data_IF_471912391118
#
_entry.id   IF_471912391118
#
_cell.length_a   1.000
_cell.length_b   1.000
_cell.length_c   1.000
_cell.angle_alpha   90.00
_cell.angle_beta   90.00
_cell.angle_gamma   90.00
#
_symmetry.space_group_name_H-M   'P 1'
#
loop_
_entity.id
_entity.type
_entity.pdbx_description
1 polymer ?
#
# COMPACT_ATOMS: atom_id res chain seq x y z
N UNK A 1 11.40 5.24 32.06
CA UNK A 1 10.80 4.05 31.59
C UNK A 1 9.71 4.57 30.46
N UNK A 2 9.95 4.41 29.44
CA UNK A 2 8.94 4.44 28.28
C UNK A 2 7.57 3.77 28.59
N UNK A 3 6.61 4.39 28.78
CA UNK A 3 4.77 3.90 29.38
C UNK A 3 4.80 3.20 28.02
N UNK A 4 3.84 1.84 28.06
CA UNK A 4 3.82 0.80 27.47
C UNK A 4 2.36 0.90 26.59
N UNK A 5 2.97 0.99 25.47
CA UNK A 5 1.82 1.44 24.56
C UNK A 5 1.02 0.60 24.01
N UNK A 6 0.92 -0.72 24.85
CA UNK A 6 0.02 -1.59 24.48
C UNK A 6 -0.58 -2.03 25.68
N UNK A 7 -2.07 -3.09 25.50
CA UNK A 7 -2.10 -3.57 26.53
C UNK A 7 -1.58 -5.02 26.76
N UNK A 8 -2.05 -5.10 27.98
CA UNK A 8 -1.66 -6.51 28.73
C UNK A 8 -2.19 -7.60 27.54
N UNK A 9 -1.82 -8.55 27.10
CA UNK A 9 -2.44 -9.79 26.43
C UNK A 9 -1.71 -10.78 26.51
N UNK A 10 -2.53 -11.95 26.13
CA UNK A 10 -2.44 -13.30 26.38
C UNK A 10 -2.71 -13.83 25.32
N UNK A 11 -2.33 -13.28 23.91
CA UNK A 11 -2.14 -13.51 22.56
C UNK A 11 -0.33 -13.16 22.16
N UNK A 12 0.32 -14.64 21.49
CA UNK A 12 1.61 -14.81 21.07
C UNK A 12 1.51 -13.07 20.99
N UNK A 13 3.19 -12.80 20.59
CA UNK A 13 3.87 -11.42 20.91
C UNK A 13 3.75 -11.00 19.41
N UNK A 14 3.75 -11.72 18.50
CA UNK A 14 3.11 -11.24 16.97
C UNK A 14 2.24 -10.83 16.57
N UNK A 15 0.89 -11.21 18.10
CA UNK A 15 -0.52 -9.87 17.55
C UNK A 15 -0.22 -8.90 18.71
N UNK A 16 0.86 -8.28 19.19
CA UNK A 16 1.02 -7.33 19.74
C UNK A 16 0.99 -6.10 18.55
N UNK A 17 1.67 -5.55 17.88
CA UNK A 17 1.67 -4.57 16.90
C UNK A 17 1.44 -5.33 15.27
N UNK A 18 0.52 -4.38 14.28
CA UNK A 18 0.11 -4.81 13.40
C UNK A 18 1.05 -5.17 11.94
N UNK A 19 2.37 -4.17 12.42
CA UNK A 19 3.56 -4.87 11.10
C UNK A 19 4.23 -6.26 11.59
N UNK A 20 4.33 -6.74 12.73
CA UNK A 20 4.78 -8.32 12.99
C UNK A 20 4.09 -9.02 12.10
N UNK A 21 3.28 -9.43 11.94
CA UNK A 21 2.66 -10.42 11.13
C UNK A 21 2.36 -10.37 9.99
N UNK A 22 2.06 -8.61 9.35
CA UNK A 22 1.82 -8.43 7.98
C UNK A 22 3.53 -8.05 7.45
N UNK A 23 4.17 -8.20 8.20
CA UNK A 23 5.63 -7.38 7.23
C UNK A 23 6.20 -9.17 7.18
N UNK A 24 5.95 -9.93 8.38
CA UNK A 24 6.68 -11.65 7.99
C UNK A 24 5.81 -11.75 6.79
N UNK A 25 4.46 -12.49 7.12
CA UNK A 25 3.58 -12.75 5.89
C UNK A 25 3.74 -11.83 4.61
N UNK A 26 4.01 -10.96 4.43
CA UNK A 26 4.15 -10.15 3.29
C UNK A 26 5.65 -10.86 2.67
N UNK A 27 6.74 -10.57 3.32
CA UNK A 27 7.92 -11.24 2.75
C UNK A 27 7.50 -12.59 2.26
N UNK A 28 6.95 -13.56 3.15
CA UNK A 28 7.03 -14.38 2.98
C UNK A 28 6.16 -15.09 1.29
N UNK A 29 5.21 -14.21 1.27
CA UNK A 29 3.93 -14.18 0.27
C UNK A 29 4.73 -13.57 -1.00
N UNK A 30 5.75 -12.64 -0.76
CA UNK A 30 7.01 -12.05 -1.98
C UNK A 30 8.02 -13.11 -2.55
N UNK A 31 8.34 -13.86 -1.43
CA UNK A 31 9.41 -15.06 -1.37
C UNK A 31 8.19 -16.65 -2.56
N UNK A 32 7.07 -16.40 -1.93
CA UNK A 32 6.44 -17.82 -2.30
C UNK A 32 5.70 -17.20 -3.74
N UNK A 33 5.51 -15.91 -4.16
CA UNK A 33 5.14 -15.75 -5.10
C UNK A 33 5.73 -15.58 -6.38
N UNK A 34 7.10 -15.54 -6.15
CA UNK A 34 8.10 -15.55 -7.31
C UNK A 34 8.53 -17.07 -7.58
N UNK A 35 8.67 -17.92 -6.68
CA UNK A 35 8.78 -19.03 -6.56
C UNK A 35 7.73 -19.89 -7.20
N UNK A 36 6.39 -20.06 -7.14
CA UNK A 36 5.33 -20.21 -7.81
C UNK A 36 5.22 -19.68 -8.91
N UNK A 37 5.45 -18.38 -9.56
CA UNK A 37 5.18 -17.43 -10.72
C UNK A 37 6.02 -18.43 -11.77
N UNK A 38 7.75 -18.49 -11.07
CA UNK A 38 8.18 -19.03 -12.49
C UNK A 38 8.05 -20.01 -13.27
N UNK A 39 7.72 -21.17 -12.49
CA UNK A 39 7.17 -22.48 -13.01
C UNK A 39 6.24 -22.44 -13.27
N UNK A 40 4.93 -21.61 -13.14
CA UNK A 40 3.59 -21.53 -13.93
C UNK A 40 4.02 -20.38 -15.40
N UNK A 41 4.70 -19.71 -15.12
CA UNK A 41 5.00 -18.69 -16.62
C UNK A 41 6.04 -19.77 -17.63
N UNK A 42 6.82 -20.39 -17.12
CA UNK A 42 7.21 -21.35 -17.96
C UNK A 42 6.83 -22.79 -18.58
N UNK A 43 5.26 -22.41 -18.31
CA UNK A 43 4.31 -24.19 -18.08
C UNK A 43 4.57 -25.44 -17.31
N UNK A 44 5.48 -24.93 -16.87
CA UNK A 44 5.74 -26.53 -15.67
C UNK A 44 4.64 -26.86 -14.79
N UNK A 45 3.82 -26.10 -14.56
CA UNK A 45 3.09 -26.05 -13.28
C UNK A 45 2.03 -25.45 -13.72
N UNK A 46 0.78 -26.04 -13.80
CA UNK A 46 -0.49 -25.41 -14.18
C UNK A 46 -1.12 -24.15 -12.81
N UNK A 47 -2.29 -23.41 -13.15
CA UNK A 47 -2.46 -22.52 -12.11
C UNK A 47 -4.10 -22.89 -11.64
N UNK A 48 -4.27 -23.36 -10.24
CA UNK A 48 -5.59 -23.52 -9.71
C UNK A 48 -6.90 -22.34 -9.55
N UNK A 49 -6.12 -21.18 -10.38
CA UNK A 49 -6.91 -20.04 -10.67
C UNK A 49 -7.55 -19.70 -11.67
N UNK A 50 -8.70 -18.63 -11.59
CA UNK A 50 -9.39 -18.92 -12.91
C UNK A 50 -8.62 -17.36 -13.64
N UNK A 51 -7.22 -17.02 -13.01
CA UNK A 51 -6.42 -16.16 -13.33
C UNK A 51 -5.78 -16.67 -14.58
N UNK A 52 -5.08 -15.81 -15.45
CA UNK A 52 -3.42 -16.24 -16.76
C UNK A 52 -2.65 -16.55 -15.53
N UNK A 53 -1.65 -17.14 -15.78
CA UNK A 53 -0.52 -16.88 -14.76
C UNK A 53 0.34 -15.73 -14.71
N UNK A 54 0.74 -14.56 -15.57
CA UNK A 54 0.83 -13.36 -15.49
C UNK A 54 -0.12 -12.57 -14.42
N UNK A 55 -1.29 -12.44 -14.68
CA UNK A 55 -2.13 -11.89 -14.24
C UNK A 55 -2.64 -12.41 -13.12
N UNK A 56 -2.22 -13.79 -12.19
CA UNK A 56 -2.34 -14.17 -11.26
C UNK A 56 -0.61 -13.65 -10.27
N UNK A 57 0.23 -13.53 -11.05
CA UNK A 57 1.06 -12.89 -10.37
C UNK A 57 1.26 -11.25 -10.09
N UNK A 58 0.49 -10.80 -11.57
CA UNK A 58 0.50 -9.00 -10.91
C UNK A 58 -0.27 -8.95 -9.98
N UNK A 59 -1.72 -9.78 -9.54
CA UNK A 59 -2.41 -9.88 -8.48
C UNK A 59 -1.88 -10.43 -7.31
N UNK A 60 -1.14 -11.42 -7.43
CA UNK A 60 -0.60 -11.65 -5.67
C UNK A 60 0.33 -10.34 -5.52
N UNK A 61 1.62 -9.70 -6.29
CA UNK A 61 1.99 -8.35 -6.23
C UNK A 61 1.15 -7.14 -5.80
N UNK A 62 0.26 -7.44 -6.32
CA UNK A 62 -0.83 -5.53 -6.46
C UNK A 62 -1.51 -5.87 -5.48
N UNK A 63 -2.36 -6.88 -4.58
CA UNK A 63 -3.01 -6.83 -4.02
C UNK A 63 -3.14 -8.13 -3.00
N UNK A 64 -2.29 -8.85 -2.96
CA UNK A 64 -1.56 -9.65 -1.85
C UNK A 64 -0.39 -8.91 -1.27
N UNK A 65 0.71 -8.68 -1.80
CA UNK A 65 1.65 -8.93 -1.24
C UNK A 65 1.67 -7.03 -0.33
N UNK A 66 1.89 -6.11 -1.41
CA UNK A 66 1.51 -4.83 -1.15
C UNK A 66 0.56 -4.45 -0.54
N UNK A 67 -0.59 -4.86 -0.47
CA UNK A 67 -1.76 -4.65 0.85
C UNK A 67 -1.25 -5.09 2.25
N UNK A 68 -0.50 -6.12 2.20
CA UNK A 68 0.16 -6.66 3.31
C UNK A 68 0.89 -5.67 4.24
N UNK A 69 2.28 -5.66 2.99
CA UNK A 69 2.81 -4.06 3.90
C UNK A 69 2.06 -3.40 4.15
N UNK A 70 1.20 -2.24 3.30
CA UNK A 70 0.39 -1.30 3.62
C UNK A 70 -0.23 -1.51 4.71
N UNK A 71 -0.88 -2.35 4.83
CA UNK A 71 -1.66 -2.43 6.13
C UNK A 71 -0.36 -2.53 7.62
N UNK A 72 0.91 -3.35 7.50
CA UNK A 72 1.88 -3.44 8.24
C UNK A 72 2.13 -1.77 9.08
N UNK A 73 2.35 -1.35 8.14
CA UNK A 73 2.70 -0.06 7.87
C UNK A 73 2.01 1.03 8.70
N UNK A 74 0.43 0.87 8.05
CA UNK A 74 -0.76 1.87 9.19
C UNK A 74 -1.17 1.41 9.90
N UNK A 75 -1.18 0.21 10.35
CA UNK A 75 -1.63 -0.09 12.26
C UNK A 75 -0.45 0.05 12.76
N UNK A 76 0.79 0.46 12.19
CA UNK A 76 1.99 1.16 13.21
C UNK A 76 2.05 2.61 13.45
N UNK A 77 1.20 3.31 12.16
CA UNK A 77 1.80 4.64 11.62
C UNK A 77 0.39 5.39 12.54
N UNK A 78 -0.95 4.42 12.47
CA UNK A 78 -2.14 5.50 12.45
C UNK A 78 -2.35 5.76 13.95
N UNK A 79 -1.84 4.63 15.19
CA UNK A 79 -2.06 5.22 16.49
C UNK A 79 -0.73 6.42 17.31
N UNK A 80 0.18 6.19 16.40
CA UNK A 80 1.26 7.50 16.25
C UNK A 80 0.69 8.40 16.22
N UNK A 81 -0.61 8.75 15.11
CA UNK A 81 -0.79 10.05 14.42
C UNK A 81 -2.07 10.37 15.56
N UNK A 82 -2.84 9.32 16.21
CA UNK A 82 -4.21 9.69 15.98
C UNK A 82 -4.51 9.95 18.23
N UNK A 83 -3.06 8.98 18.81
CA UNK A 83 -2.33 9.04 20.14
C UNK A 83 -3.39 7.47 20.88
N UNK A 84 -4.44 6.97 20.06
CA UNK A 84 -4.93 5.77 20.32
C UNK A 84 -3.73 4.45 20.19
N UNK A 85 -4.63 3.41 21.35
CA UNK A 85 -4.09 2.03 21.08
C UNK A 85 -3.90 1.49 20.12
N UNK A 86 -2.92 0.75 19.65
CA UNK A 86 -2.41 -0.30 18.35
C UNK A 86 -3.77 -1.08 18.31
N UNK A 87 -3.97 -1.29 17.46
CA UNK A 87 -5.00 -2.54 16.76
C UNK A 87 -4.16 -3.68 17.51
N UNK A 88 -4.72 -4.65 18.07
CA UNK A 88 -4.43 -5.76 18.83
C UNK A 88 -4.94 -7.43 18.88
N UNK A 89 -4.31 -8.41 19.13
CA UNK A 89 -4.61 -9.45 19.51
C UNK A 89 -6.16 -10.10 18.80
N UNK A 90 -6.96 -10.36 18.56
CA UNK A 90 -8.18 -11.27 17.97
C UNK A 90 -8.54 -10.03 17.04
N UNK A 91 -8.38 -8.97 16.92
CA UNK A 91 -9.02 -7.67 15.71
C UNK A 91 -7.81 -7.65 14.73
N UNK A 92 -6.48 -8.09 15.25
CA UNK A 92 -5.37 -8.37 14.29
C UNK A 92 -5.55 -9.76 13.64
N UNK A 93 -5.44 -10.58 14.56
CA UNK A 93 -5.83 -12.09 14.14
C UNK A 93 -6.70 -11.71 13.11
N UNK A 94 -7.96 -11.02 13.26
CA UNK A 94 -9.06 -11.72 11.97
C UNK A 94 -8.80 -10.81 10.97
N UNK A 95 -7.93 -9.85 10.85
CA UNK A 95 -7.17 -8.88 9.62
C UNK A 95 -6.00 -9.94 8.69
N UNK A 96 -5.29 -10.49 9.57
CA UNK A 96 -4.65 -11.70 9.48
C UNK A 96 -5.10 -13.09 8.34
N UNK A 97 -6.32 -13.47 9.31
CA UNK A 97 -7.07 -14.84 8.22
C UNK A 97 -8.13 -14.31 7.32
N UNK A 98 -8.39 -12.75 7.29
CA UNK A 98 -9.32 -12.57 6.20
C UNK A 98 -8.20 -12.61 5.01
N UNK A 99 -6.89 -11.76 5.52
CA UNK A 99 -5.88 -12.06 4.00
C UNK A 99 -5.58 -13.24 4.05
N UNK A 100 -5.39 -14.04 4.71
CA UNK A 100 -4.64 -15.53 4.53
C UNK A 100 -6.02 -16.21 3.66
N UNK A 101 -7.11 -16.04 3.94
CA UNK A 101 -8.10 -16.81 3.09
C UNK A 101 -8.36 -15.94 1.58
N UNK A 102 -7.91 -14.43 1.27
CA UNK A 102 -7.90 -14.63 -0.01
C UNK A 102 -6.93 -15.06 -0.69
N UNK A 103 -5.81 -14.87 -0.48
CA UNK A 103 -4.96 -15.58 -1.01
C UNK A 103 -5.22 -17.15 -1.60
N UNK A 104 -6.19 -17.93 -0.52
CA UNK A 104 -5.90 -19.37 -0.61
C UNK A 104 -7.23 -19.16 -1.79
N UNK A 105 -8.37 -18.41 -1.50
CA UNK A 105 -9.26 -18.26 -2.71
C UNK A 105 -9.22 -17.72 -4.33
N UNK A 106 -8.32 -16.69 -4.20
CA UNK A 106 -7.62 -16.40 -5.38
C UNK A 106 -6.54 -17.73 -6.25
N UNK A 107 -5.96 -18.22 -5.12
CA UNK A 107 -5.17 -19.78 -5.48
C UNK A 107 -6.26 -20.74 -6.05
N UNK A 108 -6.89 -20.99 -5.22
CA UNK A 108 -8.05 -22.19 -6.18
C UNK A 108 -9.35 -21.13 -6.62
N UNK A 109 -9.20 -20.08 -6.88
CA UNK A 109 -10.43 -19.80 -7.80
C UNK A 109 -11.13 -20.44 -8.79
N UNK A 110 -10.62 -21.79 -9.62
CA UNK A 110 -10.96 -22.37 -10.63
C UNK A 110 -12.10 -23.24 -10.31
N UNK A 111 -11.78 -23.93 -8.82
CA UNK A 111 -12.43 -24.66 -7.88
C UNK A 111 -13.85 -23.73 -7.16
N UNK A 112 -13.48 -22.64 -6.60
CA UNK A 112 -13.99 -22.14 -5.36
C UNK A 112 -15.02 -20.84 -5.98
N UNK A 113 -15.08 -20.60 -7.42
CA UNK A 113 -15.96 -20.17 -8.17
C UNK A 113 -15.18 -18.16 -8.03
N UNK A 114 -15.36 -17.88 -9.19
CA UNK A 114 -14.96 -16.47 -9.24
C UNK A 114 -15.73 -15.14 -8.62
N UNK A 115 -16.77 -15.41 -7.98
CA UNK A 115 -17.66 -14.02 -7.02
C UNK A 115 -17.27 -14.86 -5.57
N UNK A 116 -16.72 -16.17 -5.24
CA UNK A 116 -16.78 -16.22 -3.85
C UNK A 116 -15.19 -15.42 -3.92
N UNK A 117 -14.39 -15.97 -4.42
CA UNK A 117 -13.08 -15.47 -4.30
C UNK A 117 -13.03 -13.79 -4.56
N UNK A 118 -13.35 -13.31 -5.45
CA UNK A 118 -13.74 -11.78 -5.46
C UNK A 118 -13.84 -11.15 -4.46
N UNK A 119 -14.68 -11.80 -3.35
CA UNK A 119 -15.38 -11.22 -2.11
C UNK A 119 -14.72 -12.01 -1.15
N UNK A 120 -14.59 -13.11 -0.54
CA UNK A 120 -13.55 -13.06 -0.01
C UNK A 120 -11.71 -12.18 -0.01
N UNK A 121 -11.35 -11.95 -1.03
CA UNK A 121 -10.37 -11.34 -1.54
C UNK A 121 -9.83 -9.53 -1.21
N UNK A 122 -11.37 -9.32 -1.99
CA UNK A 122 -12.01 -8.03 -1.97
C UNK A 122 -12.24 -7.49 -0.37
N UNK A 123 -12.56 -8.58 0.51
CA UNK A 123 -12.98 -7.92 2.04
C UNK A 123 -11.79 -7.46 3.15
N UNK A 124 -10.73 -8.10 2.67
CA UNK A 124 -9.14 -7.80 3.39
C UNK A 124 -9.07 -6.13 3.45
N UNK A 125 -9.04 -5.78 1.95
CA UNK A 125 -8.83 -4.23 2.04
C UNK A 125 -9.83 -3.10 2.25
N UNK A 126 -11.14 -4.02 2.05
CA UNK A 126 -12.33 -3.21 2.39
C UNK A 126 -12.18 -3.39 4.06
N UNK A 127 -11.87 -4.59 4.95
CA UNK A 127 -11.55 -4.10 6.14
C UNK A 127 -10.20 -3.20 6.49
N UNK A 128 -9.46 -3.49 5.77
CA UNK A 128 -8.29 -2.11 6.36
C UNK A 128 -9.14 -0.59 6.28
N UNK A 129 -9.23 -0.32 5.32
CA UNK A 129 -9.64 0.53 4.70
C UNK A 129 -10.90 1.04 5.58
N UNK A 130 -11.64 -0.09 6.60
CA UNK A 130 -13.11 0.66 7.50
C UNK A 130 -12.21 0.67 8.96
N UNK A 131 -11.17 0.22 9.22
CA UNK A 131 -10.42 -0.14 10.43
C UNK A 131 -9.76 1.34 10.41
N UNK A 132 -9.14 1.89 9.21
CA UNK A 132 -8.25 2.58 9.79
C UNK A 132 -8.88 4.07 8.99
N UNK A 133 -10.19 4.11 9.08
CA UNK A 133 -10.98 5.47 8.43
C UNK A 133 -11.55 5.30 10.04
N UNK A 134 -12.07 4.44 10.63
CA UNK A 134 -12.55 4.70 12.40
C UNK A 134 -11.58 5.13 13.25
N UNK A 135 -10.17 4.87 13.07
CA UNK A 135 -9.10 5.07 14.14
C UNK A 135 -8.63 6.22 13.76
N UNK A 136 -8.77 6.82 12.58
CA UNK A 136 -8.60 8.14 11.88
C UNK A 136 -9.25 9.30 12.26
N UNK A 137 -10.60 9.18 12.05
CA UNK A 137 -11.61 9.65 12.33
C UNK A 137 -12.40 9.62 14.09
N UNK A 138 -12.10 8.50 14.49
CA UNK A 138 -12.24 8.49 15.92
C UNK A 138 -11.25 9.44 16.75
N UNK A 139 -9.99 9.30 16.12
CA UNK A 139 -8.70 10.34 16.80
C UNK A 139 -8.43 11.76 16.12
N UNK A 140 -9.54 11.91 15.67
CA UNK A 140 -10.14 13.37 14.88
C UNK A 140 -8.74 13.76 14.00
N UNK A 141 -8.18 13.14 13.67
CA UNK A 141 -6.79 13.46 12.91
C UNK A 141 -7.24 13.57 11.01
N UNK A 142 -7.95 14.20 11.19
CA UNK A 142 -8.62 15.07 9.47
C UNK A 142 -7.35 15.44 8.67
N UNK A 143 -5.93 15.79 8.88
CA UNK A 143 -4.69 15.78 8.51
C UNK A 143 -4.07 14.86 7.52
N UNK A 144 -4.60 13.32 8.17
CA UNK A 144 -4.02 12.26 7.94
C UNK A 144 -4.96 11.50 7.14
N UNK A 145 -6.43 11.64 7.55
CA UNK A 145 -7.40 11.17 6.61
C UNK A 145 -6.97 11.07 4.88
N UNK A 146 -6.06 11.67 4.54
CA UNK A 146 -5.90 11.53 3.45
C UNK A 146 -5.38 10.73 2.17
N UNK A 147 -4.44 10.23 3.77
CA UNK A 147 -3.73 8.38 2.95
C UNK A 147 -4.62 7.55 3.19
N UNK A 148 -6.28 7.73 3.35
CA UNK A 148 -7.01 6.62 3.27
C UNK A 148 -7.16 6.74 1.67
N UNK A 149 -7.42 7.66 0.79
CA UNK A 149 -7.28 7.96 -1.02
C UNK A 149 -7.08 7.06 -1.55
N UNK A 150 -5.45 6.68 -1.25
CA UNK A 150 -5.04 5.78 -2.17
C UNK A 150 -5.31 4.29 -1.70
N UNK A 151 -5.78 4.04 -0.38
CA UNK A 151 -5.89 2.84 0.06
C UNK A 151 -7.60 2.65 -0.28
N UNK A 152 -8.04 3.20 -0.15
CA UNK A 152 -9.67 3.14 -0.87
C UNK A 152 -9.22 3.20 -2.21
N UNK A 153 -8.81 3.72 -3.25
CA UNK A 153 -8.26 3.20 -4.84
C UNK A 153 -7.62 2.19 -4.98
N UNK A 154 -6.58 1.53 -4.14
CA UNK A 154 -6.17 0.53 -3.85
C UNK A 154 -7.25 -0.53 -4.07
N UNK A 155 -8.42 -0.45 -2.84
CA UNK A 155 -9.33 -1.41 -2.63
C UNK A 155 -10.04 -1.53 -4.08
N UNK A 156 -10.50 -0.45 -4.81
CA UNK A 156 -11.46 0.09 -6.22
C UNK A 156 -10.65 -0.66 -7.11
N UNK A 157 -9.28 -0.71 -7.07
CA UNK A 157 -8.29 -1.29 -8.08
C UNK A 157 -8.56 -3.00 -7.94
N UNK A 158 -8.42 -3.66 -6.68
CA UNK A 158 -8.58 -4.73 -6.68
C UNK A 158 -10.08 -5.43 -7.22
N UNK A 159 -10.82 -4.78 -6.87
CA UNK A 159 -12.71 -5.54 -6.88
C UNK A 159 -12.20 -4.86 -8.90
N UNK A 160 -11.99 -4.05 -9.27
CA UNK A 160 -12.19 -3.61 -10.69
C UNK A 160 -11.14 -4.72 -11.46
N UNK A 161 -10.58 -5.30 -10.87
CA UNK A 161 -9.16 -5.93 -11.60
C UNK A 161 -9.69 -7.88 -11.42
N UNK A 162 -10.36 -8.03 -10.24
CA UNK A 162 -11.47 -9.27 -10.29
C UNK A 162 -12.39 -8.98 -11.62
N UNK A 163 -13.12 -8.05 -11.76
CA UNK A 163 -14.10 -7.93 -12.67
C UNK A 163 -13.30 -7.87 -14.38
N UNK A 164 -12.87 -7.07 -14.51
CA UNK A 164 -11.77 -7.01 -15.75
C UNK A 164 -11.36 -8.09 -16.26
N UNK A 165 -10.69 -8.80 -15.04
CA UNK A 165 -10.25 -10.52 -15.71
C UNK A 165 -11.27 -11.27 -16.09
N UNK A 166 -12.16 -11.45 -15.31
CA UNK A 166 -13.37 -12.21 -15.47
C UNK A 166 -14.03 -11.84 -16.60
N UNK A 167 -14.87 -10.49 -17.18
CA UNK A 167 -15.12 -10.33 -18.26
C UNK A 167 -14.24 -9.94 -19.42
N UNK A 168 -13.56 -9.61 -19.24
CA UNK A 168 -12.18 -9.19 -20.31
C UNK A 168 -11.49 -10.04 -20.59
N UNK A 169 -10.61 -10.42 -19.75
CA UNK A 169 -9.52 -11.80 -19.82
C UNK A 169 -8.41 -10.88 -19.92
N UNK A 170 -8.18 -9.72 -18.97
CA UNK A 170 -7.44 -8.80 -18.97
C UNK A 170 -7.42 -7.75 -17.77
N UNK A 171 -6.74 -7.59 -17.24
CA UNK A 171 -6.08 -7.29 -16.30
C UNK A 171 -5.51 -5.12 -16.51
N UNK A 172 -5.57 -4.60 -17.82
CA UNK A 172 -4.97 -3.37 -18.02
C UNK A 172 -5.38 -2.22 -17.65
N UNK A 173 -6.48 -1.64 -17.21
CA UNK A 173 -6.64 -0.58 -16.31
C UNK A 173 -6.28 -0.63 -15.01
N UNK A 174 -7.31 -2.12 -13.97
CA UNK A 174 -6.83 -2.23 -12.64
C UNK A 174 -5.62 -2.00 -12.06
N UNK A 175 -4.41 -2.97 -13.24
CA UNK A 175 -3.07 -3.13 -12.77
C UNK A 175 -2.28 -1.45 -12.27
N UNK A 176 -3.00 -0.78 -13.58
CA UNK A 176 -2.30 0.97 -13.67
C UNK A 176 -2.99 1.69 -12.47
N UNK A 177 -4.32 1.43 -12.35
CA UNK A 177 -4.90 2.11 -11.35
C UNK A 177 -4.29 1.34 -9.89
N UNK A 178 -4.22 -0.02 -9.39
CA UNK A 178 -3.43 -0.18 -8.03
C UNK A 178 -1.99 -0.07 -8.06
N UNK A 179 -1.17 0.52 -9.40
CA UNK A 179 0.07 0.65 -9.16
C UNK A 179 0.20 2.26 -8.84
N UNK A 180 -0.43 2.84 -9.49
CA UNK A 180 -0.69 4.57 -8.95
C UNK A 180 -1.26 5.07 -8.00
N UNK A 181 -2.28 4.38 -7.31
CA UNK A 181 -2.62 4.05 -5.98
C UNK A 181 -1.07 3.99 -4.85
N UNK A 182 -0.41 2.78 -5.04
CA UNK A 182 0.59 2.82 -4.14
C UNK A 182 1.55 3.73 -4.19
N UNK A 183 1.98 4.10 -6.10
CA UNK A 183 3.29 5.36 -5.95
C UNK A 183 2.81 6.15 -5.16
N UNK A 184 1.25 6.78 -5.58
CA UNK A 184 0.81 8.00 -4.92
C UNK A 184 1.34 7.77 -2.97
N UNK A 185 1.24 6.56 -2.92
CA UNK A 185 0.92 6.44 -1.19
C UNK A 185 2.24 6.53 -0.63
N UNK A 186 3.74 5.85 -1.40
CA UNK A 186 4.52 5.76 -1.44
C UNK A 186 5.23 7.46 -1.25
N UNK A 187 4.49 8.35 -1.83
CA UNK A 187 5.32 9.73 -2.48
C UNK A 187 4.64 10.67 -1.19
N UNK A 188 3.48 10.45 -0.81
CA UNK A 188 2.90 10.92 0.82
C UNK A 188 3.29 10.50 1.89
N UNK A 189 3.77 9.82 1.56
CA UNK A 189 4.67 8.82 2.94
C UNK A 189 5.62 8.59 3.03
N UNK A 190 6.65 8.62 2.07
CA UNK A 190 8.24 8.82 2.10
C UNK A 190 8.10 10.47 2.12
N UNK A 191 7.32 10.87 1.50
CA UNK A 191 7.43 12.62 1.38
C UNK A 191 7.41 13.31 3.09
N UNK A 192 6.70 12.61 4.11
CA UNK A 192 6.75 13.23 5.24
C UNK A 192 7.48 12.37 6.43
N UNK A 193 7.69 11.23 6.16
CA UNK A 193 8.50 10.22 7.14
C UNK A 193 9.57 10.53 6.64
N UNK A 194 10.40 10.11 5.65
CA UNK A 194 11.82 10.46 5.31
C UNK A 194 12.56 11.67 6.52
N UNK A 195 11.30 12.64 5.58
CA UNK A 195 12.48 14.22 6.44
C UNK A 195 12.02 14.18 7.98
N UNK A 196 10.84 13.79 8.26
CA UNK A 196 11.11 13.70 9.81
C UNK A 196 11.72 12.85 11.03
N UNK A 197 12.57 12.15 10.10
CA UNK A 197 13.62 10.66 10.96
C UNK A 197 14.77 11.61 10.37
N UNK A 198 15.27 11.90 9.35
CA UNK A 198 16.49 12.83 9.21
C UNK A 198 16.05 14.22 9.81
N UNK A 199 15.52 14.99 9.93
CA UNK A 199 14.95 16.02 10.79
C UNK A 199 15.66 16.01 12.67
N UNK A 200 14.85 14.69 12.55
CA UNK A 200 14.84 14.12 14.07
C UNK A 200 16.37 13.67 14.43
N UNK A 201 16.78 13.15 13.97
CA UNK A 201 18.18 12.43 13.86
C UNK A 201 18.98 13.59 14.01
N UNK A 202 19.28 15.05 13.08
CA UNK A 202 19.97 15.93 13.03
C UNK A 202 20.02 16.64 14.06
N UNK A 203 18.35 17.09 14.29
CA UNK A 203 18.59 18.08 15.53
C UNK A 203 19.24 17.66 17.28
N UNK A 204 19.51 16.15 16.81
CA UNK A 204 19.67 15.14 18.08
C UNK A 204 21.40 15.87 18.14
N UNK A 205 21.96 15.33 17.12
CA UNK A 205 23.19 15.28 16.85
C UNK A 205 24.17 16.42 16.31
N UNK A 206 23.72 17.69 15.13
CA UNK A 206 24.06 18.60 14.74
C UNK A 206 23.12 19.71 14.27
N UNK A 207 23.05 20.54 15.62
CA UNK A 207 21.55 21.96 15.13
C UNK A 207 22.18 22.74 14.34
N UNK A 208 23.00 22.16 13.21
CA UNK A 208 22.90 22.43 12.02
C UNK A 208 21.53 23.11 10.82
N UNK A 209 21.87 23.36 9.11
CA UNK A 209 20.67 23.34 8.68
C UNK A 209 19.97 22.24 8.79
N UNK A 210 18.47 22.67 8.71
CA UNK A 210 17.47 21.42 8.73
C UNK A 210 16.87 20.77 7.45
N UNK A 211 16.36 20.21 7.24
CA UNK A 211 15.88 19.37 5.91
C UNK A 211 14.76 20.16 5.92
N UNK A 212 14.21 21.00 4.58
CA UNK A 212 13.06 21.63 4.11
C UNK A 212 11.80 20.46 4.65
N UNK A 213 10.96 21.41 5.61
CA UNK A 213 9.63 20.75 5.32
C UNK A 213 8.56 20.70 4.59
N UNK A 214 8.00 19.69 4.81
CA UNK A 214 6.78 19.54 4.09
C UNK A 214 5.87 20.17 3.86
N UNK A 215 6.11 21.33 2.53
CA UNK A 215 5.08 21.96 2.08
C UNK A 215 4.28 22.13 1.00
N UNK A 216 3.99 23.36 0.22
CA UNK A 216 2.82 23.61 -0.50
C UNK A 216 3.45 22.44 -2.23
N UNK A 217 4.79 23.24 -2.29
CA UNK A 217 4.99 22.28 -3.45
C UNK A 217 5.31 21.04 -3.45
N UNK A 218 5.44 20.55 -2.75
CA UNK A 218 5.29 18.93 -1.89
C UNK A 218 3.80 18.13 -2.51
N UNK A 219 2.76 19.24 -2.31
CA UNK A 219 1.57 18.92 -2.39
C UNK A 219 1.02 18.78 -3.95
N UNK A 220 1.69 19.90 -4.36
CA UNK A 220 1.64 20.12 -6.29
C UNK A 220 1.99 19.53 -6.75
N UNK A 221 2.98 18.86 -6.22
CA UNK A 221 3.68 17.60 -7.24
C UNK A 221 3.25 16.33 -6.68
N UNK A 222 2.53 16.05 -6.00
CA UNK A 222 1.78 15.00 -5.46
C UNK A 222 0.57 14.84 -6.66
N UNK A 223 -0.32 16.28 -6.32
CA UNK A 223 -1.73 16.33 -6.72
C UNK A 223 -1.27 15.97 -8.71
N UNK A 224 -0.27 16.64 -9.00
CA UNK A 224 0.32 16.20 -10.36
C UNK A 224 0.67 14.86 -10.76
N UNK A 225 1.44 14.51 -10.18
CA UNK A 225 1.43 12.82 -9.97
C UNK A 225 -0.11 11.68 -9.76
N UNK A 226 -0.68 12.30 -9.32
CA UNK A 226 -2.15 11.48 -8.97
C UNK A 226 -2.88 11.89 -10.36
N UNK A 227 -2.85 13.02 -10.56
CA UNK A 227 -3.47 13.65 -12.20
C UNK A 227 -3.07 12.39 -12.99
N UNK A 228 -1.63 12.40 -13.37
CA UNK A 228 -0.86 12.30 -14.56
C UNK A 228 -0.62 10.23 -14.21
N UNK A 229 -0.50 9.68 -13.25
CA UNK A 229 -0.94 8.10 -12.66
C UNK A 229 -2.86 8.04 -13.23
N UNK A 230 -3.97 8.51 -13.27
CA UNK A 230 -5.08 8.62 -13.40
C UNK A 230 -5.50 9.23 -14.50
N UNK A 231 -4.78 9.75 -15.11
CA UNK A 231 -4.89 10.03 -16.75
C UNK A 231 -4.22 8.77 -18.13
N UNK A 232 -2.99 7.78 -16.83
CA UNK A 232 -2.36 6.96 -17.06
C UNK A 232 -3.11 5.89 -17.43
N UNK A 233 -3.69 5.57 -15.92
CA UNK A 233 -4.82 4.79 -15.68
C UNK A 233 -5.89 4.75 -17.18
N UNK A 234 -7.09 5.90 -17.80
CA UNK A 234 -7.56 5.79 -18.51
C UNK A 234 -7.28 6.21 -19.63
N UNK A 235 -6.22 6.80 -20.13
CA UNK A 235 -6.11 7.17 -21.29
C UNK A 235 -4.53 6.75 -21.43
N UNK A 236 -3.56 5.75 -22.06
CA UNK A 236 -2.51 5.59 -21.69
C UNK A 236 -1.68 5.86 -22.89
N UNK A 237 -2.53 5.92 -24.08
CA UNK A 237 -2.36 6.29 -25.39
C UNK A 237 -2.08 7.51 -25.81
N UNK A 238 -2.64 8.18 -24.87
CA UNK A 238 -2.87 9.82 -24.97
C UNK A 238 -1.37 10.64 -24.83
N UNK A 239 -0.99 11.46 -25.80
CA UNK A 239 0.07 12.13 -25.80
C UNK A 239 0.01 12.89 -24.66
N UNK A 240 -1.12 13.58 -24.29
CA UNK A 240 -1.25 14.77 -23.31
C UNK A 240 -1.11 13.68 -21.72
N UNK A 241 -1.00 12.40 -21.63
CA UNK A 241 -0.72 11.76 -20.34
C UNK A 241 0.44 11.59 -20.75
N UNK A 242 1.39 11.60 -21.38
CA UNK A 242 2.63 11.27 -21.59
C UNK A 242 3.68 12.91 -21.27
N UNK A 243 3.34 13.97 -21.31
CA UNK A 243 3.12 15.21 -21.18
C UNK A 243 3.31 15.34 -19.48
N UNK A 244 2.06 14.91 -18.94
CA UNK A 244 1.67 14.99 -17.71
C UNK A 244 2.73 13.98 -17.23
N UNK A 245 3.26 13.12 -17.41
CA UNK A 245 3.58 11.80 -16.69
C UNK A 245 5.28 12.70 -16.29
N UNK A 246 5.87 13.18 -17.71
CA UNK A 246 7.26 13.90 -17.23
C UNK A 246 7.30 14.79 -16.98
N UNK A 247 6.10 15.77 -16.38
CA UNK A 247 5.55 16.83 -15.83
C UNK A 247 5.78 16.84 -14.60
N UNK A 248 5.34 15.33 -14.03
CA UNK A 248 5.48 14.67 -12.71
C UNK A 248 6.22 14.23 -12.44
N UNK A 249 7.27 14.32 -13.17
CA UNK A 249 8.74 13.61 -13.12
C UNK A 249 9.71 14.38 -12.65
N UNK A 250 9.59 15.47 -13.52
CA UNK A 250 10.43 16.60 -13.38
C UNK A 250 9.96 17.66 -11.86
N UNK A 251 8.75 17.35 -11.71
CA UNK A 251 8.77 18.14 -10.25
C UNK A 251 9.09 17.12 -9.08
N UNK A 252 8.97 15.85 -9.46
CA UNK A 252 9.49 14.88 -7.87
C UNK A 252 11.02 15.05 -8.33
N UNK A 253 11.89 14.90 -9.33
CA UNK A 253 13.34 14.84 -9.31
C UNK A 253 13.96 16.25 -9.04
N UNK A 254 12.76 17.18 -8.97
CA UNK A 254 13.37 19.10 -8.24
C UNK A 254 12.91 18.65 -6.37
N UNK A 255 11.58 17.97 -6.71
CA UNK A 255 11.12 17.49 -5.31
C UNK A 255 12.46 16.72 -4.14
N UNK A 256 12.57 15.75 -4.96
CA UNK A 256 14.27 15.19 -4.33
C UNK A 256 15.64 15.93 -4.35
N UNK A 257 15.64 16.81 -5.40
CA UNK A 257 16.81 17.65 -5.49
C UNK A 257 17.05 19.05 -4.36
N UNK A 258 15.90 19.03 -3.61
CA UNK A 258 15.56 20.55 -3.06
C UNK A 258 16.00 19.87 -1.77
N UNK A 259 15.79 18.29 -1.67
CA UNK A 259 16.02 17.61 -0.33
C UNK A 259 17.86 17.36 -0.24
N UNK A 260 18.33 16.86 -1.15
CA UNK A 260 19.49 16.89 -1.28
C UNK A 260 20.78 17.88 -1.20
N UNK A 261 19.65 18.92 -1.70
CA UNK A 261 20.97 20.35 -1.32
C UNK A 261 20.86 21.02 -0.57
N UNK A 262 20.29 20.95 0.24
CA UNK A 262 20.04 21.64 1.92
C UNK A 262 20.91 20.33 3.03
N UNK A 263 20.81 19.42 2.81
CA UNK A 263 21.76 18.66 3.82
C UNK A 263 23.12 18.30 3.10
N UNK A 264 23.39 18.62 2.30
CA UNK A 264 25.00 18.77 1.74
C UNK A 264 25.66 19.96 1.71
N UNK A 265 26.65 20.44 2.72
CA UNK A 265 27.26 21.64 2.94
C UNK A 265 27.40 22.31 4.35
N UNK A 266 28.23 21.05 4.73
CA UNK A 266 28.95 22.09 5.70
C UNK A 266 29.50 20.78 6.11
#
# INVERSE_FOLDING_TARGET
MAIPRTRPSVYPAVFSYGFRPFFLLGSLQAGTAILFWLPLYYGKLETFSTFLPVDWHVHELLFGYLPAVVTGFLLTAIPNWTGRLPVQDFRLLALVLIWIAGRAAVFFSAETGWLLSAVIDCSFLLAVVAAAATEIVAGRNWRNLKVLLPVATLFAANVMFHVEAHYQGISDMSRRLGLGAVVVLVMIIGGRIVPSFTRNWLVREKPGRLPASFGRFDVGTIALSALALAAWTFFPDAIATGVLLLAAAIFNAVRLAQRASRTALK
#
